data_IF_493759611420
#
_entry.id   IF_493759611420
#
_cell.length_a   1.000
_cell.length_b   1.000
_cell.length_c   1.000
_cell.angle_alpha   90.00
_cell.angle_beta   90.00
_cell.angle_gamma   90.00
#
_symmetry.space_group_name_H-M   'P 1'
#
loop_
_entity.id
_entity.type
_entity.pdbx_description
1 polymer ?
#
# COMPACT_ATOMS: atom_id res chain seq x y z
N UNK A 1 10.51 17.16 -20.00
CA UNK A 1 9.11 15.95 -20.17
C UNK A 1 8.09 16.55 -19.26
N UNK A 2 8.18 17.32 -18.18
CA UNK A 2 6.86 17.21 -17.13
C UNK A 2 5.93 18.43 -17.56
N UNK A 3 6.55 19.13 -18.66
CA UNK A 3 5.72 20.75 -19.17
C UNK A 3 4.51 19.76 -19.94
N UNK A 4 4.82 18.84 -20.93
CA UNK A 4 3.72 18.43 -21.51
C UNK A 4 2.51 17.67 -21.29
N UNK A 5 2.66 17.12 -19.40
CA UNK A 5 1.45 16.41 -18.92
C UNK A 5 0.70 17.50 -18.15
N UNK A 6 1.09 18.81 -18.07
CA UNK A 6 0.84 20.21 -17.24
C UNK A 6 0.20 21.21 -18.62
N UNK A 7 -0.38 21.04 -19.53
CA UNK A 7 -1.02 22.00 -20.75
C UNK A 7 -2.50 22.11 -19.82
N UNK A 8 -2.77 23.31 -19.61
CA UNK A 8 -4.49 23.47 -18.97
C UNK A 8 -4.94 22.43 -18.06
N UNK A 9 -4.28 22.60 -17.19
CA UNK A 9 -5.02 21.39 -15.68
C UNK A 9 -6.59 21.78 -15.14
N UNK A 10 -7.11 21.38 -16.03
CA UNK A 10 -8.62 21.80 -15.75
C UNK A 10 -8.69 20.97 -14.29
N UNK A 11 -9.34 22.00 -13.65
CA UNK A 11 -9.93 21.17 -11.89
C UNK A 11 -10.45 19.97 -11.70
N UNK A 12 -10.72 19.60 -12.46
CA UNK A 12 -11.88 18.35 -12.59
C UNK A 12 -10.98 17.03 -13.24
N UNK A 13 -9.52 17.01 -13.47
CA UNK A 13 -8.75 16.36 -13.70
C UNK A 13 -7.82 16.32 -12.51
N UNK A 14 -7.47 17.57 -11.92
CA UNK A 14 -6.40 16.80 -10.25
C UNK A 14 -7.46 16.95 -9.59
N UNK A 15 -9.11 16.84 -9.37
CA UNK A 15 -9.89 16.27 -8.59
C UNK A 15 -9.68 14.62 -8.94
N UNK A 16 -10.22 14.22 -10.14
CA UNK A 16 -9.93 12.82 -10.49
C UNK A 16 -8.45 11.99 -9.82
N UNK A 17 -7.50 12.63 -10.25
CA UNK A 17 -6.04 11.89 -9.42
C UNK A 17 -6.12 12.10 -8.19
N UNK A 18 -6.70 13.36 -7.37
CA UNK A 18 -6.91 13.20 -5.78
C UNK A 18 -7.30 12.04 -5.45
N UNK A 19 -9.11 11.41 -6.54
CA UNK A 19 -9.88 10.76 -5.72
C UNK A 19 -9.05 9.63 -5.81
N UNK A 20 -8.38 8.99 -7.19
CA UNK A 20 -7.75 7.64 -7.28
C UNK A 20 -6.00 7.39 -6.72
N UNK A 21 -5.80 8.78 -6.36
CA UNK A 21 -4.74 8.72 -5.26
C UNK A 21 -5.07 8.22 -3.70
N UNK A 22 -6.34 8.84 -3.62
CA UNK A 22 -6.72 8.34 -2.19
C UNK A 22 -7.47 6.97 -2.02
N UNK A 23 -8.17 6.71 -3.29
CA UNK A 23 -8.88 4.91 -3.02
C UNK A 23 -7.02 4.53 -3.21
N UNK A 24 -6.28 4.17 -3.91
CA UNK A 24 -5.33 3.78 -3.95
C UNK A 24 -4.20 3.35 -2.42
N UNK A 25 -4.53 5.03 -1.84
CA UNK A 25 -3.98 4.65 -0.29
C UNK A 25 -4.83 4.00 0.22
N UNK A 26 -6.44 3.73 0.75
CA UNK A 26 -7.44 2.95 1.15
C UNK A 26 -6.73 1.32 0.87
N UNK A 27 -6.31 1.19 -0.38
CA UNK A 27 -6.47 -0.46 -0.85
C UNK A 27 -4.97 -0.44 -0.54
N UNK A 28 -3.89 0.21 -0.62
CA UNK A 28 -2.78 -0.34 0.09
C UNK A 28 -2.48 -1.20 1.05
N UNK A 29 -3.04 -1.16 2.20
CA UNK A 29 -3.15 -2.15 3.60
C UNK A 29 -3.44 -3.76 3.23
N UNK A 30 -4.56 -3.56 1.61
CA UNK A 30 -4.68 -5.07 1.29
C UNK A 30 -3.53 -5.63 1.00
N UNK A 31 -2.40 -5.02 0.30
CA UNK A 31 -0.93 -5.63 -0.31
C UNK A 31 -0.52 -6.73 1.03
N UNK A 32 -0.13 -5.91 1.95
CA UNK A 32 0.35 -6.37 3.00
C UNK A 32 -0.61 -7.72 3.34
N UNK A 33 -1.95 -8.04 3.37
CA UNK A 33 -2.80 -9.09 3.74
C UNK A 33 -2.49 -10.35 2.68
N UNK A 34 -2.14 -9.94 1.25
CA UNK A 34 -2.18 -10.91 -0.13
C UNK A 34 -1.06 -11.61 0.53
N UNK A 35 -0.08 -11.06 0.78
CA UNK A 35 1.04 -11.57 1.38
C UNK A 35 1.46 -12.47 2.61
N UNK A 36 0.51 -12.08 3.41
CA UNK A 36 -0.10 -13.08 4.70
C UNK A 36 -0.75 -14.18 4.25
N UNK A 37 -1.62 -14.35 3.33
CA UNK A 37 -2.51 -15.09 2.80
C UNK A 37 -2.17 -16.09 1.99
N UNK A 38 -0.80 -15.49 0.91
CA UNK A 38 0.20 -16.21 0.31
C UNK A 38 1.41 -17.10 1.13
N UNK A 39 2.08 -16.43 2.30
CA UNK A 39 2.90 -16.88 2.80
C UNK A 39 2.25 -18.13 3.93
N UNK A 40 0.84 -17.76 4.23
CA UNK A 40 0.28 -19.34 4.93
C UNK A 40 0.01 -19.95 4.00
N UNK A 41 0.30 -20.27 2.62
CA UNK A 41 -0.73 -21.06 1.97
C UNK A 41 -1.98 -20.90 1.36
N UNK A 42 -2.22 -19.62 1.95
CA UNK A 42 -3.97 -19.71 1.05
C UNK A 42 -3.56 -18.70 -0.47
N UNK A 43 -2.84 -19.52 -1.20
CA UNK A 43 -2.73 -18.62 -2.77
C UNK A 43 -3.85 -18.76 -3.13
N UNK A 44 -4.76 -19.81 -3.52
CA UNK A 44 -5.59 -20.23 -4.10
C UNK A 44 -7.11 -19.11 -3.80
N UNK A 45 -7.11 -19.00 -2.36
CA UNK A 45 -7.89 -17.75 -1.72
C UNK A 45 -7.56 -16.61 -2.74
N UNK A 46 -5.88 -15.68 -2.30
CA UNK A 46 -5.72 -14.74 -2.53
C UNK A 46 -5.58 -14.62 -4.01
N UNK A 47 -5.54 -15.46 -5.03
CA UNK A 47 -5.98 -15.92 -6.59
C UNK A 47 -7.58 -15.22 -6.81
N UNK A 48 -8.33 -15.58 -6.02
CA UNK A 48 -9.76 -15.21 -6.41
C UNK A 48 -10.13 -13.93 -5.99
N UNK A 49 -9.77 -13.70 -4.61
CA UNK A 49 -9.96 -12.33 -3.90
C UNK A 49 -9.00 -11.46 -5.03
N UNK A 50 -7.88 -11.70 -5.81
CA UNK A 50 -7.71 -10.66 -6.59
C UNK A 50 -8.19 -10.60 -8.39
N UNK A 51 -8.76 -11.69 -8.66
CA UNK A 51 -9.37 -11.83 -9.67
C UNK A 51 -10.79 -11.51 -9.25
N UNK A 52 -11.59 -11.30 -8.43
CA UNK A 52 -13.15 -10.97 -8.21
C UNK A 52 -12.90 -9.41 -8.17
N UNK A 53 -11.81 -9.15 -7.83
CA UNK A 53 -11.05 -7.85 -7.38
C UNK A 53 -11.10 -7.04 -8.52
N UNK A 54 -10.36 -7.44 -9.28
CA UNK A 54 -9.93 -6.83 -10.90
C UNK A 54 -11.51 -6.57 -12.01
N UNK A 55 -11.86 -7.91 -11.81
CA UNK A 55 -13.45 -8.18 -12.45
C UNK A 55 -14.05 -7.07 -11.73
N UNK A 56 -14.56 -7.15 -10.53
CA UNK A 56 -15.61 -5.88 -10.11
C UNK A 56 -15.26 -4.64 -10.50
N UNK A 57 -14.06 -4.62 -10.36
CA UNK A 57 -13.13 -2.98 -10.41
C UNK A 57 -13.37 -2.74 -11.70
N UNK A 58 -13.29 -3.43 -13.16
CA UNK A 58 -13.13 -3.45 -14.67
C UNK A 58 -14.99 -3.12 -14.65
N UNK A 59 -15.67 -3.92 -13.97
CA UNK A 59 -17.41 -3.39 -13.91
C UNK A 59 -17.97 -2.13 -13.40
N UNK A 60 -17.64 -1.67 -12.18
CA UNK A 60 -17.62 -0.57 -11.57
C UNK A 60 -17.12 0.54 -12.41
N UNK A 61 -15.30 0.49 -13.19
CA UNK A 61 -14.63 1.47 -14.02
C UNK A 61 -15.91 1.35 -15.27
N UNK A 62 -16.44 0.59 -15.71
CA UNK A 62 -17.28 0.74 -17.08
C UNK A 62 -18.43 1.53 -17.04
N UNK A 63 -19.21 0.87 -16.15
CA UNK A 63 -20.79 1.41 -15.29
C UNK A 63 -20.12 3.10 -15.02
N UNK A 64 -19.41 2.95 -13.78
CA UNK A 64 -19.06 4.57 -13.75
C UNK A 64 -18.84 5.77 -14.99
N UNK A 65 -17.83 4.92 -16.02
CA UNK A 65 -17.59 5.90 -17.05
C UNK A 65 -18.76 6.25 -18.09
N UNK A 66 -19.63 5.10 -18.09
CA UNK A 66 -20.96 5.53 -18.88
C UNK A 66 -21.82 6.40 -18.34
N UNK A 67 -21.82 6.67 -17.36
CA UNK A 67 -22.64 7.56 -15.96
C UNK A 67 -22.07 8.69 -16.09
N UNK A 68 -20.92 8.81 -15.83
CA UNK A 68 -20.50 9.84 -15.16
C UNK A 68 -19.04 10.19 -15.73
N UNK A 69 -18.64 9.86 -16.44
CA UNK A 69 -17.83 10.36 -17.37
C UNK A 69 -16.39 9.85 -16.62
N UNK A 70 -15.28 10.79 -16.53
CA UNK A 70 -13.82 10.20 -16.02
C UNK A 70 -13.74 10.58 -14.90
N UNK A 71 -14.71 10.86 -13.71
CA UNK A 71 -14.69 11.21 -12.53
C UNK A 71 -15.67 9.73 -12.07
N UNK A 72 -16.70 9.34 -12.82
CA UNK A 72 -17.16 7.96 -12.47
C UNK A 72 -16.28 6.50 -12.61
N UNK A 73 -15.53 6.52 -13.73
CA UNK A 73 -14.52 5.64 -13.74
C UNK A 73 -13.62 5.67 -12.29
N UNK A 74 -13.19 6.91 -12.44
CA UNK A 74 -12.67 6.84 -11.00
C UNK A 74 -12.92 6.22 -9.44
N UNK A 75 -14.53 6.69 -9.48
CA UNK A 75 -14.91 6.25 -8.51
C UNK A 75 -15.03 4.72 -8.42
N UNK A 76 -15.32 4.18 -10.34
CA UNK A 76 -15.32 2.86 -10.31
C UNK A 76 -14.39 1.85 -9.51
N UNK A 77 -13.28 2.39 -9.21
CA UNK A 77 -12.15 1.81 -8.57
C UNK A 77 -12.69 1.72 -7.13
N UNK A 78 -13.76 2.70 -6.41
CA UNK A 78 -13.86 2.43 -4.69
C UNK A 78 -14.35 1.29 -4.78
N UNK A 79 -14.57 0.07 -5.36
CA UNK A 79 -15.09 -1.07 -5.50
C UNK A 79 -13.94 -2.09 -4.37
N UNK A 80 -12.80 -1.31 -4.37
CA UNK A 80 -11.16 -1.78 -4.17
C UNK A 80 -11.45 -1.77 -2.40
N UNK A 81 -12.75 -0.72 -1.78
CA UNK A 81 -13.06 -0.68 -0.42
C UNK A 81 -13.68 -1.93 -0.40
N UNK A 82 -14.54 -2.61 -1.27
CA UNK A 82 -15.45 -4.10 -1.11
C UNK A 82 -14.53 -5.15 -1.35
N UNK A 83 -13.29 -4.77 -1.07
CA UNK A 83 -12.52 -6.01 -1.19
C UNK A 83 -11.44 -6.00 -0.16
N UNK A 84 -11.81 -5.34 0.70
CA UNK A 84 -11.18 -5.41 2.20
C UNK A 84 -12.28 -6.34 2.37
N UNK A 85 -13.44 -6.31 2.54
CA UNK A 85 -14.22 -7.37 3.07
C UNK A 85 -14.19 -8.84 2.60
N UNK A 86 -13.84 -8.88 1.32
CA UNK A 86 -13.50 -10.72 0.66
C UNK A 86 -11.53 -10.59 1.51
N UNK A 87 -11.24 -9.92 1.34
CA UNK A 87 -9.77 -10.11 2.66
C UNK A 87 -10.09 -10.73 3.54
N UNK A 88 -10.98 -9.82 4.32
CA UNK A 88 -11.17 -10.32 5.48
C UNK A 88 -12.30 -12.01 5.92
N UNK A 89 -12.81 -12.70 4.77
CA UNK A 89 -13.37 -13.48 4.26
C UNK A 89 -12.54 -14.44 4.04
N UNK A 90 -10.96 -14.06 3.09
CA UNK A 90 -10.39 -14.75 3.03
C UNK A 90 -9.42 -15.46 4.01
N UNK A 91 -9.50 -14.34 5.05
CA UNK A 91 -8.18 -14.57 6.53
C UNK A 91 -9.01 -15.31 7.44
N UNK A 92 -10.24 -15.66 7.46
CA UNK A 92 -11.13 -16.30 7.72
C UNK A 92 -11.25 -17.57 7.60
N UNK A 93 -10.99 -17.90 6.61
CA UNK A 93 -11.22 -19.36 5.92
C UNK A 93 -9.84 -19.77 6.19
N UNK A 94 -9.00 -19.73 6.43
CA UNK A 94 -7.42 -19.70 6.67
C UNK A 94 -7.20 -19.92 8.42
N UNK A 95 -8.37 -19.96 9.34
CA UNK A 95 -8.48 -19.91 10.43
C UNK A 95 -7.07 -18.76 11.64
N UNK A 96 -7.27 -17.80 10.56
CA UNK A 96 -6.42 -16.88 11.38
C UNK A 96 -6.87 -15.87 12.23
N UNK A 97 -6.95 -15.27 13.50
CA UNK A 97 -7.85 -14.72 13.90
C UNK A 97 -7.54 -13.45 13.94
N UNK A 98 -8.81 -12.76 13.74
CA UNK A 98 -8.78 -11.70 12.82
C UNK A 98 -8.49 -10.51 13.98
N UNK A 99 -8.09 -10.37 15.07
CA UNK A 99 -7.62 -9.77 15.72
C UNK A 99 -6.06 -9.51 15.59
N UNK A 100 -5.64 -10.57 15.45
CA UNK A 100 -3.82 -10.79 15.43
C UNK A 100 -3.91 -9.47 13.50
N UNK A 101 -5.05 -10.11 13.02
CA UNK A 101 -4.30 -9.48 11.45
C UNK A 101 -4.75 -8.39 11.51
N UNK A 102 -5.80 -7.34 12.57
CA UNK A 102 -6.47 -6.47 12.32
C UNK A 102 -5.36 -5.66 13.30
N UNK A 103 -4.41 -5.88 14.20
CA UNK A 103 -3.47 -5.61 14.93
C UNK A 103 -2.43 -5.44 14.16
N UNK A 104 -1.77 -6.35 13.01
CA UNK A 104 -0.95 -6.28 12.11
C UNK A 104 -1.35 -4.91 11.00
N UNK A 105 -2.34 -5.34 10.51
CA UNK A 105 -3.44 -3.68 9.65
C UNK A 105 -3.41 -2.22 10.27
N UNK A 106 -3.95 -2.31 11.66
CA UNK A 106 -4.40 -0.80 11.85
C UNK A 106 -3.29 -0.10 12.56
N UNK A 107 -2.09 -0.24 12.40
CA UNK A 107 -1.21 0.48 12.15
C UNK A 107 -0.83 1.57 11.18
N UNK A 108 -1.58 0.84 9.75
CA UNK A 108 -1.56 1.68 8.54
C UNK A 108 -2.23 1.90 8.20
N UNK A 109 -3.66 1.82 8.68
CA UNK A 109 -4.99 2.75 9.13
C UNK A 109 -4.90 4.06 9.68
N UNK A 110 -4.25 3.97 10.62
CA UNK A 110 -4.15 4.79 11.99
C UNK A 110 -2.84 5.73 11.42
N UNK A 111 -1.84 5.29 10.21
CA UNK A 111 -0.69 5.78 9.43
C UNK A 111 -1.85 7.17 8.29
N UNK A 112 -2.58 6.02 7.76
CA UNK A 112 -3.43 6.70 6.53
C UNK A 112 -3.73 8.20 7.36
N UNK A 113 -5.24 8.16 8.20
CA UNK A 113 -6.10 8.34 8.72
C UNK A 113 -4.91 9.49 9.33
N UNK A 114 -3.74 9.82 9.82
CA UNK A 114 -3.53 11.19 10.75
C UNK A 114 -2.97 11.61 9.83
N UNK A 115 -2.18 11.06 8.06
CA UNK A 115 -1.47 12.08 7.11
C UNK A 115 -2.58 12.38 6.50
N UNK A 116 -4.08 12.20 6.57
CA UNK A 116 -4.92 12.77 5.72
C UNK A 116 -5.43 13.59 6.54
N UNK A 117 -5.25 13.29 7.60
CA UNK A 117 -6.44 14.38 8.52
C UNK A 117 -5.45 15.22 9.33
N UNK A 118 -3.77 15.34 8.97
CA UNK A 118 -2.82 16.72 9.24
C UNK A 118 -2.66 17.11 7.97
N UNK A 119 -3.29 16.55 6.73
CA UNK A 119 -3.03 17.17 5.61
C UNK A 119 -4.16 17.87 5.23
N UNK A 120 -5.12 17.81 6.09
CA UNK A 120 -6.54 18.63 5.59
C UNK A 120 -5.92 20.11 6.78
N UNK A 121 -5.16 19.91 7.40
CA UNK A 121 -4.88 21.40 8.78
C UNK A 121 -3.34 22.21 7.94
N UNK A 122 -2.79 21.26 7.39
CA UNK A 122 -1.52 22.15 7.27
C UNK A 122 -1.65 22.73 5.85
N UNK A 123 -1.35 23.99 5.44
CA UNK A 123 -0.78 24.67 4.25
C UNK A 123 -0.92 24.24 3.36
N UNK A 124 -1.89 24.94 2.25
CA UNK A 124 -1.53 24.44 1.04
C UNK A 124 0.04 24.23 0.06
N UNK A 125 1.10 24.83 0.86
CA UNK A 125 2.18 24.17 0.53
C UNK A 125 2.99 23.15 0.20
N UNK A 126 2.72 22.25 -0.87
CA UNK A 126 2.67 21.07 -1.72
C UNK A 126 4.49 20.89 -1.06
N UNK A 127 5.41 21.23 -0.61
CA UNK A 127 6.49 20.99 -0.18
C UNK A 127 6.23 20.59 1.16
N UNK A 128 5.35 21.04 2.28
CA UNK A 128 5.44 20.54 3.83
C UNK A 128 3.95 19.52 3.91
N UNK A 129 3.05 19.82 2.77
CA UNK A 129 2.78 18.00 2.93
C UNK A 129 3.21 17.03 2.78
N UNK A 130 4.06 17.19 1.52
CA UNK A 130 5.40 16.15 1.33
C UNK A 130 6.03 15.95 2.49
N UNK A 131 6.81 17.00 2.98
CA UNK A 131 7.62 16.52 3.68
C UNK A 131 7.02 15.69 5.26
N UNK A 132 5.61 16.49 5.88
CA UNK A 132 4.64 15.70 6.66
C UNK A 132 4.81 13.96 6.21
N UNK A 133 4.26 13.95 5.44
CA UNK A 133 4.47 12.14 4.75
C UNK A 133 5.11 11.59 4.38
N UNK A 134 6.03 12.19 3.95
CA UNK A 134 7.56 11.30 4.69
C UNK A 134 8.27 11.59 5.64
N UNK A 135 8.36 12.12 6.93
CA UNK A 135 8.29 11.97 8.57
C UNK A 135 7.45 10.77 9.01
N UNK A 136 6.30 11.24 8.68
CA UNK A 136 4.82 10.41 9.26
C UNK A 136 5.44 8.73 8.26
N UNK A 137 5.89 8.39 7.50
CA UNK A 137 6.14 7.46 6.63
C UNK A 137 7.14 6.68 7.19
N UNK A 138 8.10 7.49 7.63
CA UNK A 138 9.42 7.29 8.45
C UNK A 138 9.22 6.06 9.53
N UNK A 139 8.44 7.12 10.49
CA UNK A 139 7.50 6.73 12.03
C UNK A 139 7.15 5.41 11.52
N UNK A 140 6.28 5.41 10.69
CA UNK A 140 5.81 4.10 10.46
C UNK A 140 6.42 2.92 10.21
N UNK A 141 7.43 3.09 9.40
CA UNK A 141 8.66 1.74 9.62
C UNK A 141 9.18 1.62 10.50
N UNK A 142 9.70 2.58 11.18
CA UNK A 142 10.58 2.48 12.16
C UNK A 142 9.57 1.77 13.13
N UNK A 143 8.21 2.10 13.27
CA UNK A 143 7.37 1.16 14.68
C UNK A 143 7.05 -0.36 13.90
N UNK A 144 7.10 -0.71 12.49
CA UNK A 144 6.98 -1.85 11.84
C UNK A 144 8.13 -2.56 12.35
N UNK A 145 9.31 -2.36 11.99
CA UNK A 145 10.98 -3.01 12.33
C UNK A 145 10.89 -2.95 13.69
N UNK A 146 10.51 -2.26 14.88
CA UNK A 146 10.33 -2.54 16.30
C UNK A 146 9.65 -3.83 16.59
N UNK A 147 8.42 -4.02 15.49
CA UNK A 147 7.64 -4.83 15.86
C UNK A 147 8.25 -6.09 15.60
N UNK A 148 9.20 -6.48 14.09
CA UNK A 148 9.56 -7.47 13.45
C UNK A 148 10.69 -7.90 14.13
N UNK A 149 11.36 -8.17 15.06
CA UNK A 149 12.85 -8.56 15.65
C UNK A 149 13.65 -9.28 15.29
N UNK A 150 12.26 -10.47 14.43
CA UNK A 150 13.04 -11.53 13.86
C UNK A 150 13.59 -11.14 12.12
N UNK A 151 12.90 -10.24 11.88
CA UNK A 151 13.32 -9.27 10.69
C UNK A 151 14.73 -8.87 11.11
N UNK A 152 14.89 -7.98 11.71
CA UNK A 152 15.75 -7.50 12.57
C UNK A 152 17.03 -8.06 12.90
N UNK A 153 16.98 -9.06 13.26
CA UNK A 153 17.98 -10.37 13.29
C UNK A 153 18.32 -10.74 12.09
N UNK A 154 17.71 -11.25 11.17
CA UNK A 154 17.92 -11.39 9.81
C UNK A 154 18.82 -10.45 9.17
N UNK A 155 18.02 -9.18 8.98
CA UNK A 155 19.32 -8.39 8.82
C UNK A 155 20.19 -8.23 8.98
N UNK A 156 20.78 -7.26 10.25
CA UNK A 156 21.87 -7.91 10.73
C UNK A 156 22.81 -8.68 11.08
N UNK A 157 22.42 -10.28 11.06
CA UNK A 157 23.39 -11.37 10.58
C UNK A 157 23.57 -11.39 8.93
N UNK A 158 22.44 -11.31 8.17
CA UNK A 158 23.20 -10.71 6.58
C UNK A 158 24.25 -9.43 6.38
N UNK A 159 24.66 -8.87 7.50
CA UNK A 159 25.20 -7.79 7.19
C UNK A 159 26.85 -7.91 7.64
N UNK A 160 26.91 -9.07 9.00
CA UNK A 160 28.68 -9.79 9.52
C UNK A 160 28.79 -10.31 8.46
N UNK A 161 28.24 -11.48 7.78
CA UNK A 161 28.37 -12.45 7.10
C UNK A 161 28.64 -11.40 5.52
N UNK A 162 28.54 -10.37 5.28
CA UNK A 162 29.30 -10.00 3.86
C UNK A 162 30.67 -9.14 4.29
N UNK A 163 30.43 -8.72 5.35
CA UNK A 163 32.16 -7.93 5.88
C UNK A 163 32.96 -9.36 6.39
N UNK A 164 32.43 -10.13 6.60
CA UNK A 164 33.69 -11.23 7.10
C UNK A 164 34.01 -11.90 5.84
N UNK A 165 33.63 -12.20 4.26
CA UNK A 165 33.45 -12.43 3.55
C UNK A 165 34.44 -11.42 2.44
N UNK A 166 34.63 -10.37 2.78
CA UNK A 166 35.07 -9.07 2.42
C UNK A 166 37.09 -8.97 2.53
N UNK A 167 36.86 -9.47 3.67
CA UNK A 167 38.23 -9.58 4.84
C UNK A 167 38.67 -10.65 4.22
N UNK A 168 38.98 -11.81 3.11
CA UNK A 168 39.36 -13.16 2.84
C UNK A 168 40.16 -12.26 1.93
N UNK A 169 41.60 -12.27 1.54
CA UNK A 169 42.48 -11.40 0.83
C UNK A 169 42.29 -12.64 -0.12
N UNK A 170 42.42 -11.93 -1.47
CA UNK A 170 42.37 -12.73 -2.30
C UNK A 170 44.06 -12.95 -2.64
N UNK A 171 44.15 -14.55 -2.14
CA UNK A 171 45.73 -14.75 -2.48
C UNK A 171 46.05 -14.86 -3.59
N UNK A 172 46.98 -13.98 -3.98
CA UNK A 172 47.51 -13.91 -5.09
C UNK A 172 47.65 -15.37 -6.09
N UNK A 173 47.08 -15.28 -6.96
CA UNK A 173 47.21 -16.22 -8.21
C UNK A 173 48.65 -15.62 -8.61
N UNK A 174 49.72 -16.72 -8.13
CA UNK A 174 51.19 -16.34 -9.11
C UNK A 174 50.96 -17.52 -10.18
#
# INVERSE_FOLDING_TARGET
MASLLFGHTDALRVQALSAAATIYAIHSPNAFSYYVLFGVGGGRASMFITLAAAVASLAGVAIGATRFGSLGAVFGNAVYIGVWALTVVGMRSIRIPTSRWVSLVMPYGAWLIAIVGVSSIVPERAVVRAAVALTASMLLFAVLLRRQPALLGCILRRSDSRMSRERRPTGDSS
#
